data_IF_464830058573
#
_entry.id   IF_464830058573
#
_cell.length_a   1.000
_cell.length_b   1.000
_cell.length_c   1.000
_cell.angle_alpha   90.00
_cell.angle_beta   90.00
_cell.angle_gamma   90.00
#
_symmetry.space_group_name_H-M   'P 1'
#
loop_
_entity.id
_entity.type
_entity.pdbx_description
1 polymer ?
#
# COMPACT_ATOMS: atom_id res chain seq x y z
N UNK A 1 -43.55 17.78 57.22
CA UNK A 1 -44.33 17.11 55.98
C UNK A 1 -43.68 18.12 54.75
N UNK A 2 -42.87 19.25 54.65
CA UNK A 2 -42.67 20.02 53.69
C UNK A 2 -41.14 19.41 52.96
N UNK A 3 -40.46 18.93 53.72
CA UNK A 3 -38.93 18.30 53.18
C UNK A 3 -38.98 17.40 52.84
N UNK A 4 -40.29 16.72 52.56
CA UNK A 4 -40.28 15.28 51.14
C UNK A 4 -40.99 15.67 50.47
N UNK A 5 -41.55 16.56 50.16
CA UNK A 5 -42.50 17.09 48.81
C UNK A 5 -41.57 17.93 47.63
N UNK A 6 -40.89 18.48 48.46
CA UNK A 6 -39.57 19.34 47.39
C UNK A 6 -38.73 18.02 47.11
N UNK A 7 -38.15 16.97 47.30
CA UNK A 7 -37.28 16.08 47.15
C UNK A 7 -38.58 15.09 45.90
N UNK A 8 -39.68 15.09 46.40
CA UNK A 8 -40.85 14.37 45.42
C UNK A 8 -40.74 15.17 43.85
N UNK A 9 -40.60 16.60 44.14
CA UNK A 9 -40.90 17.58 42.95
C UNK A 9 -39.52 17.03 42.48
N UNK A 10 -37.92 17.36 43.12
CA UNK A 10 -37.36 17.29 42.17
C UNK A 10 -36.81 15.76 41.47
N UNK A 11 -37.46 14.20 42.23
CA UNK A 11 -37.78 13.04 41.47
C UNK A 11 -38.00 13.23 40.10
N UNK A 12 -39.39 13.71 40.31
CA UNK A 12 -40.28 14.13 39.06
C UNK A 12 -39.81 15.28 38.24
N UNK A 13 -38.79 15.86 38.26
CA UNK A 13 -38.14 16.76 37.43
C UNK A 13 -37.11 16.08 36.91
N UNK A 14 -36.20 15.33 36.99
CA UNK A 14 -35.26 14.42 37.09
C UNK A 14 -36.18 13.38 36.18
N UNK A 15 -36.81 12.72 36.28
CA UNK A 15 -37.55 12.18 35.54
C UNK A 15 -38.31 12.20 34.11
N UNK A 16 -38.34 13.56 34.68
CA UNK A 16 -39.00 14.55 32.80
C UNK A 16 -37.72 14.86 31.88
N UNK A 17 -36.60 15.24 32.54
CA UNK A 17 -35.28 15.45 31.69
C UNK A 17 -34.62 14.42 31.33
N UNK A 18 -35.07 13.12 31.94
CA UNK A 18 -34.96 11.85 31.15
C UNK A 18 -35.56 11.20 29.97
N UNK A 19 -37.04 11.90 30.18
CA UNK A 19 -37.77 11.27 29.40
C UNK A 19 -37.64 12.32 28.28
N UNK A 20 -37.24 13.18 28.38
CA UNK A 20 -36.94 14.64 27.36
C UNK A 20 -35.71 14.32 26.35
N UNK A 21 -34.61 13.48 26.76
CA UNK A 21 -33.93 12.88 25.97
C UNK A 21 -34.14 12.21 24.59
N UNK A 22 -34.39 13.01 23.63
CA UNK A 22 -34.29 12.26 22.10
C UNK A 22 -33.07 11.21 22.38
N UNK A 23 -33.66 9.93 22.09
CA UNK A 23 -32.79 9.08 21.20
C UNK A 23 -32.03 9.97 20.20
N UNK A 24 -31.27 10.44 19.75
CA UNK A 24 -30.83 10.99 18.56
C UNK A 24 -30.58 9.59 17.68
N UNK A 25 -30.80 8.76 16.31
CA UNK A 25 -30.28 7.87 16.14
C UNK A 25 -28.74 8.12 15.66
N UNK A 26 -27.93 7.32 16.32
CA UNK A 26 -26.31 7.03 15.89
C UNK A 26 -27.00 7.63 14.53
N UNK A 27 -26.22 8.35 13.66
CA UNK A 27 -26.04 8.43 12.03
C UNK A 27 -24.77 7.46 12.15
N UNK A 28 -24.84 6.35 11.51
CA UNK A 28 -24.04 5.23 12.04
C UNK A 28 -23.79 5.61 10.19
N UNK A 29 -22.40 6.20 9.92
CA UNK A 29 -21.68 6.84 9.05
C UNK A 29 -21.32 5.56 8.24
N UNK A 30 -22.10 4.97 7.27
CA UNK A 30 -21.91 3.30 7.01
C UNK A 30 -20.62 3.71 5.94
N UNK A 31 -19.46 3.38 6.72
CA UNK A 31 -18.76 3.03 5.61
C UNK A 31 -18.99 2.01 4.55
N UNK A 32 -18.18 3.08 3.47
CA UNK A 32 -18.62 2.36 1.93
C UNK A 32 -18.47 1.02 2.04
N UNK A 33 -19.03 0.09 1.72
CA UNK A 33 -18.93 -1.02 1.55
C UNK A 33 -17.92 -1.51 0.42
N UNK A 34 -16.39 -1.69 1.21
CA UNK A 34 -15.42 -2.41 0.32
C UNK A 34 -15.49 -3.24 -0.40
N UNK A 35 -16.19 -3.51 -1.87
CA UNK A 35 -16.07 -4.35 -2.74
C UNK A 35 -14.98 -4.68 -3.26
N UNK A 36 -14.64 -5.46 -4.36
CA UNK A 36 -13.58 -6.29 -5.13
C UNK A 36 -13.55 -4.53 -5.78
N UNK A 37 -12.25 -4.24 -5.90
CA UNK A 37 -11.82 -3.53 -6.68
C UNK A 37 -10.66 -3.97 -7.45
N UNK A 38 -10.43 -3.65 -8.56
CA UNK A 38 -10.06 -4.17 -10.18
C UNK A 38 -9.53 -2.92 -10.79
N UNK A 39 -8.29 -2.97 -11.37
CA UNK A 39 -7.60 -2.01 -12.75
C UNK A 39 -6.87 -3.15 -13.15
N UNK A 40 -7.76 -3.07 -14.37
CA UNK A 40 -7.28 -3.61 -15.58
C UNK A 40 -7.88 -5.42 -15.16
N UNK A 41 -6.82 -6.15 -15.46
CA UNK A 41 -7.25 -7.47 -14.49
C UNK A 41 -6.56 -7.62 -13.53
N UNK A 42 -5.97 -6.52 -13.02
CA UNK A 42 -5.84 -7.39 -11.42
C UNK A 42 -6.73 -6.80 -10.34
N UNK A 43 -6.94 -7.73 -9.76
CA UNK A 43 -7.73 -7.32 -8.12
C UNK A 43 -6.78 -6.70 -7.14
N UNK A 44 -7.21 -5.66 -6.26
CA UNK A 44 -6.55 -4.85 -5.86
C UNK A 44 -6.71 -5.77 -4.24
N UNK A 45 -5.97 -6.05 -3.59
CA UNK A 45 -5.78 -6.86 -1.90
C UNK A 45 -5.95 -5.94 -0.78
N UNK A 46 -7.64 -6.27 0.02
CA UNK A 46 -6.84 -5.56 1.33
C UNK A 46 -5.64 -5.54 1.79
N UNK A 47 -5.04 -4.33 2.51
CA UNK A 47 -5.59 -3.31 3.06
C UNK A 47 -5.45 -2.40 2.05
N UNK A 48 -4.75 -2.49 0.24
CA UNK A 48 -4.56 -1.62 -0.70
C UNK A 48 -6.03 -1.50 -1.36
N UNK A 49 -5.94 -0.33 -2.18
CA UNK A 49 -7.16 0.21 -2.32
C UNK A 49 -7.30 1.26 -3.45
N UNK A 50 -8.08 1.58 -4.31
CA UNK A 50 -8.41 2.79 -5.27
C UNK A 50 -9.52 3.72 -4.48
N UNK A 51 -10.16 3.75 -4.54
CA UNK A 51 -11.36 4.58 -3.81
C UNK A 51 -10.84 5.00 -2.40
N UNK A 52 -11.31 6.34 -2.23
CA UNK A 52 -11.58 6.71 -1.06
C UNK A 52 -11.82 5.96 -0.27
N UNK A 53 -11.42 5.92 1.32
CA UNK A 53 -12.42 4.74 2.61
C UNK A 53 -11.68 3.54 2.10
N UNK A 54 -11.13 3.38 0.91
CA UNK A 54 -11.18 1.28 0.57
C UNK A 54 -10.09 0.97 0.79
N UNK A 55 -8.42 2.01 1.95
CA UNK A 55 -6.93 1.72 1.77
C UNK A 55 -7.09 1.85 3.34
N UNK A 56 -6.39 1.29 4.05
CA UNK A 56 -6.12 1.26 5.35
C UNK A 56 -5.64 2.35 5.89
N UNK A 57 -4.68 2.97 4.74
CA UNK A 57 -3.84 3.90 5.27
C UNK A 57 -3.30 5.02 3.75
N UNK A 58 -3.21 6.43 3.91
CA UNK A 58 -3.06 6.46 2.63
C UNK A 58 -1.60 6.22 1.60
N UNK A 59 -0.73 5.70 2.47
CA UNK A 59 0.24 4.72 1.73
C UNK A 59 0.33 3.67 0.94
N UNK A 60 -1.08 3.25 1.11
CA UNK A 60 -1.96 1.55 0.54
C UNK A 60 -3.14 2.10 -0.53
N UNK A 61 -2.80 3.67 -0.83
CA UNK A 61 -3.75 3.73 -1.95
C UNK A 61 -3.08 3.40 -3.68
N UNK A 62 -3.65 2.95 -4.11
CA UNK A 62 -3.70 2.27 -5.62
C UNK A 62 -4.04 3.65 -6.35
N UNK A 63 -3.63 4.10 -7.38
CA UNK A 63 -3.91 4.19 -8.64
C UNK A 63 -4.06 4.05 -9.78
N UNK A 64 -5.07 3.68 -11.00
CA UNK A 64 -5.46 3.31 -11.72
C UNK A 64 -5.25 3.81 -13.35
N UNK A 65 -4.32 4.13 -13.86
CA UNK A 65 -3.70 5.07 -14.73
C UNK A 65 -4.00 3.91 -16.07
N UNK A 66 -4.29 4.88 -17.26
CA UNK A 66 -4.40 4.46 -18.52
C UNK A 66 -2.89 4.50 -19.14
N UNK A 67 -2.99 3.40 -19.76
CA UNK A 67 -1.65 2.99 -20.33
C UNK A 67 -1.83 3.01 -21.93
N UNK A 68 -0.63 2.68 -22.73
CA UNK A 68 -0.51 2.63 -24.29
C UNK A 68 -0.97 0.99 -23.99
N UNK A 69 -1.38 0.02 -22.80
CA UNK A 69 -1.55 -1.87 -23.24
C UNK A 69 -2.56 -1.89 -22.22
N UNK A 70 -3.62 -0.88 -21.73
CA UNK A 70 -4.54 -0.69 -21.29
C UNK A 70 -4.50 -0.05 -19.88
N UNK A 71 -5.33 -0.10 -19.10
CA UNK A 71 -5.36 0.29 -17.79
C UNK A 71 -4.65 -0.34 -16.33
N UNK A 72 -3.78 0.27 -15.94
CA UNK A 72 -2.65 -0.57 -15.01
C UNK A 72 -2.83 0.33 -13.79
N UNK A 73 -2.79 -0.57 -12.59
CA UNK A 73 -2.66 -0.14 -11.20
C UNK A 73 -0.70 0.18 -10.91
N UNK A 74 -0.65 1.87 -10.42
CA UNK A 74 0.39 1.79 -9.53
C UNK A 74 0.37 2.44 -8.15
N UNK A 75 1.04 1.99 -7.56
CA UNK A 75 1.13 2.29 -6.16
C UNK A 75 2.98 3.21 -5.95
N UNK A 76 2.22 4.19 -4.91
CA UNK A 76 2.90 5.72 -5.13
C UNK A 76 3.89 5.50 -3.60
N UNK A 77 5.27 5.21 -3.89
CA UNK A 77 6.15 5.01 -2.39
C UNK A 77 7.38 6.02 -3.18
N UNK A 78 7.01 6.93 -1.83
CA UNK A 78 8.37 8.14 -2.00
C UNK A 78 8.56 8.78 -3.30
N UNK A 79 7.12 9.11 -3.96
CA UNK A 79 7.54 9.55 -5.80
C UNK A 79 7.90 8.82 -6.79
N UNK A 80 7.93 7.56 -6.28
CA UNK A 80 8.37 6.58 -6.80
C UNK A 80 7.19 5.80 -7.72
N UNK A 81 6.08 5.91 -8.65
CA UNK A 81 4.52 5.22 -9.45
C UNK A 81 5.47 3.65 -9.72
N UNK A 82 5.32 2.71 -8.68
CA UNK A 82 5.39 0.97 -8.92
C UNK A 82 4.56 0.35 -9.66
N UNK A 83 4.08 -0.26 -11.15
CA UNK A 83 3.31 -1.09 -11.31
C UNK A 83 3.17 -2.15 -10.39
N UNK A 84 2.07 -2.38 -9.79
CA UNK A 84 1.29 -3.07 -9.32
C UNK A 84 0.69 -4.38 -10.35
N UNK A 85 1.69 -5.80 -10.12
CA UNK A 85 1.73 -6.74 -11.44
C UNK A 85 0.18 -7.82 -10.73
N UNK A 86 0.13 -7.94 -9.19
CA UNK A 86 -0.93 -8.58 -8.43
C UNK A 86 -0.61 -8.50 -7.41
N UNK A 87 -1.03 -9.74 -6.70
CA UNK A 87 -0.33 -10.21 -5.15
C UNK A 87 -0.56 -11.55 -5.53
N UNK A 88 0.43 -12.09 -4.11
CA UNK A 88 0.81 -13.63 -3.43
C UNK A 88 0.68 -14.01 -2.35
N UNK A 89 0.08 -13.00 -1.46
CA UNK A 89 -0.10 -13.19 -0.33
C UNK A 89 -1.94 -12.40 -0.15
N UNK A 90 -2.63 -11.93 1.01
CA UNK A 90 -3.29 -11.30 0.84
C UNK A 90 -3.08 -10.07 2.16
N UNK A 91 -2.15 -9.63 2.08
CA UNK A 91 -1.29 -8.50 2.74
C UNK A 91 0.05 -7.84 1.95
N UNK A 92 0.26 -9.03 0.69
CA UNK A 92 1.25 -8.22 -0.34
C UNK A 92 0.75 -8.03 -1.67
N UNK A 93 1.83 -6.94 -2.30
CA UNK A 93 1.38 -6.87 -3.98
C UNK A 93 3.04 -7.08 -4.35
N UNK A 94 2.62 -7.72 -5.45
CA UNK A 94 3.84 -7.79 -6.76
C UNK A 94 4.28 -6.51 -7.07
N UNK A 95 5.20 -6.30 -7.51
CA UNK A 95 5.63 -4.69 -8.27
C UNK A 95 6.67 -4.84 -8.96
N UNK A 96 6.56 -4.42 -10.08
CA UNK A 96 7.06 -4.19 -11.21
C UNK A 96 8.56 -3.16 -10.88
N UNK A 97 9.51 -3.54 -10.23
CA UNK A 97 10.93 -3.07 -9.81
C UNK A 97 11.86 -2.21 -11.19
N UNK A 98 11.99 -0.79 -11.05
CA UNK A 98 12.50 -0.32 -12.08
C UNK A 98 13.73 -1.26 -12.56
N UNK A 99 13.85 -1.32 -13.97
CA UNK A 99 15.20 -1.71 -15.02
C UNK A 99 16.19 -0.84 -14.85
N UNK A 100 17.75 -1.47 -14.54
CA UNK A 100 18.81 -0.82 -15.11
C UNK A 100 18.94 -1.62 -16.22
N UNK A 101 20.05 -0.36 -17.56
CA UNK A 101 20.82 -1.09 -18.81
C UNK A 101 21.87 -0.03 -18.60
N UNK A 102 23.08 -1.09 -18.57
CA UNK A 102 24.61 -1.02 -18.74
C UNK A 102 24.65 -1.07 -20.34
N UNK A 103 24.84 0.24 -20.49
CA UNK A 103 25.71 0.41 -22.24
C UNK A 103 26.94 0.28 -22.42
N UNK A 104 28.02 -0.53 -23.46
CA UNK A 104 29.19 -0.78 -23.44
C UNK A 104 30.05 0.82 -23.69
N UNK A 105 29.45 1.56 -23.84
CA UNK A 105 30.40 2.77 -23.61
C UNK A 105 30.45 3.56 -22.75
N UNK A 106 29.67 3.19 -21.57
CA UNK A 106 29.91 3.59 -20.32
C UNK A 106 30.09 2.75 -19.13
N UNK A 107 30.91 1.90 -18.68
CA UNK A 107 30.93 0.84 -17.69
C UNK A 107 30.82 2.37 -16.09
N UNK A 108 29.81 2.94 -15.97
CA UNK A 108 29.28 3.45 -15.09
C UNK A 108 28.61 2.12 -14.35
N UNK A 109 28.72 2.14 -12.62
CA UNK A 109 27.58 1.32 -11.88
C UNK A 109 26.54 1.93 -12.05
N UNK A 110 25.51 1.43 -12.90
CA UNK A 110 24.10 1.81 -12.92
C UNK A 110 23.44 1.46 -12.08
N UNK A 111 22.98 2.08 -10.85
CA UNK A 111 22.18 1.40 -9.77
C UNK A 111 20.59 2.06 -9.96
N UNK A 112 19.56 0.69 -9.85
CA UNK A 112 18.25 1.73 -9.97
C UNK A 112 18.15 1.22 -7.96
N UNK A 113 17.54 2.04 -7.18
CA UNK A 113 16.87 1.83 -5.75
C UNK A 113 15.67 2.12 -6.04
N UNK A 114 14.69 1.70 -5.46
CA UNK A 114 13.69 2.24 -4.26
C UNK A 114 13.60 2.28 -3.00
N UNK A 115 13.43 3.77 -2.61
CA UNK A 115 13.64 3.85 -1.19
C UNK A 115 12.43 4.02 -0.73
N UNK A 116 12.31 2.45 0.04
CA UNK A 116 11.15 2.35 1.10
C UNK A 116 11.20 3.03 3.02
N UNK A 117 12.72 3.83 3.33
CA UNK A 117 13.12 4.50 4.16
C UNK A 117 11.88 5.23 4.26
N UNK A 118 11.19 5.06 5.43
CA UNK A 118 10.05 6.27 6.33
C UNK A 118 8.48 5.81 5.73
N UNK A 119 8.59 4.48 4.90
CA UNK A 119 7.12 4.01 4.26
C UNK A 119 7.06 2.71 5.09
N UNK A 120 5.39 2.40 5.22
CA UNK A 120 5.39 1.32 5.90
C UNK A 120 5.50 0.04 4.79
N UNK A 121 5.90 -0.09 3.77
CA UNK A 121 6.77 -1.07 2.75
C UNK A 121 7.81 -1.82 3.38
N UNK A 122 8.06 -2.93 3.09
CA UNK A 122 9.10 -3.44 2.95
C UNK A 122 9.50 -4.89 2.07
N UNK A 123 10.37 -5.11 1.05
CA UNK A 123 10.99 -6.26 0.07
C UNK A 123 10.81 -7.98 0.99
N UNK A 124 10.23 -8.64 0.61
CA UNK A 124 9.85 -9.51 1.24
C UNK A 124 11.35 -10.24 1.28
N UNK A 125 11.59 -11.06 1.61
CA UNK A 125 12.78 -12.14 2.45
C UNK A 125 13.51 -13.09 1.03
N UNK A 126 11.90 -14.13 0.28
CA UNK A 126 12.32 -14.90 -0.25
C UNK A 126 11.15 -14.49 -1.42
N UNK A 127 10.19 -13.83 -1.79
CA UNK A 127 9.20 -13.87 -3.02
C UNK A 127 9.76 -12.65 -3.60
N UNK A 128 11.29 -12.62 -4.04
CA UNK A 128 11.62 -11.59 -4.98
C UNK A 128 11.97 -12.75 -6.43
N UNK A 129 12.10 -12.03 -7.75
CA UNK A 129 12.73 -12.42 -8.81
C UNK A 129 13.32 -11.46 -9.04
N UNK A 130 14.87 -11.53 -9.09
CA UNK A 130 15.92 -11.10 -9.91
C UNK A 130 16.69 -11.54 -10.86
N UNK A 131 17.08 -11.26 -11.95
CA UNK A 131 17.63 -11.62 -12.89
C UNK A 131 18.67 -10.54 -13.85
N UNK A 132 19.47 -10.91 -14.42
CA UNK A 132 20.51 -9.97 -15.43
C UNK A 132 20.34 -11.24 -16.71
N UNK A 133 20.49 -10.00 -17.81
CA UNK A 133 20.66 -10.54 -19.13
C UNK A 133 21.97 -10.10 -19.74
N UNK A 134 22.82 -11.00 -20.27
CA UNK A 134 24.28 -10.18 -21.24
C UNK A 134 25.25 -11.40 -20.49
N UNK A 135 26.45 -10.50 -21.11
CA UNK A 135 27.87 -11.22 -20.60
C UNK A 135 28.67 -10.19 -20.07
N UNK A 136 29.80 -10.64 -18.76
CA UNK A 136 30.68 -10.10 -18.41
C UNK A 136 30.24 -8.78 -17.31
N UNK A 137 28.88 -9.33 -17.10
CA UNK A 137 28.51 -8.43 -16.22
C UNK A 137 27.98 -9.06 -14.58
N UNK A 138 28.49 -8.32 -13.69
CA UNK A 138 27.82 -8.21 -12.09
C UNK A 138 26.64 -8.06 -11.89
N UNK A 139 25.78 -8.31 -11.81
CA UNK A 139 24.46 -7.75 -11.62
C UNK A 139 24.49 -7.83 -9.68
N UNK A 140 23.80 -7.08 -8.89
CA UNK A 140 23.90 -7.34 -7.32
C UNK A 140 22.30 -6.35 -6.64
N UNK A 141 22.00 -6.88 -6.28
CA UNK A 141 21.28 -6.36 -5.08
C UNK A 141 21.35 -6.42 -3.93
N UNK A 142 21.27 -5.10 -3.29
CA UNK A 142 22.24 -4.60 -1.94
C UNK A 142 20.87 -4.79 -1.11
N UNK A 143 20.89 -4.36 -0.09
CA UNK A 143 20.45 -3.71 0.61
C UNK A 143 21.07 -2.20 1.53
N UNK A 144 19.95 -1.68 1.48
CA UNK A 144 20.40 0.05 2.08
C UNK A 144 21.79 0.37 1.58
N UNK A 145 22.58 -0.13 0.36
CA UNK A 145 23.22 -0.02 -0.79
C UNK A 145 24.67 -0.63 -0.72
N UNK A 146 24.57 -1.34 0.85
CA UNK A 146 25.99 -1.73 0.88
C UNK A 146 25.49 -3.71 1.32
N UNK A 147 24.77 -3.84 2.31
CA UNK A 147 24.59 -5.22 2.32
C UNK A 147 24.08 -5.94 1.21
N UNK A 148 25.38 -6.51 0.44
CA UNK A 148 24.79 -7.59 -0.33
C UNK A 148 23.73 -8.76 -0.08
N UNK A 149 22.40 -8.65 -0.96
CA UNK A 149 21.11 -9.66 -0.14
C UNK A 149 21.48 -10.85 -1.51
N UNK A 150 22.03 -10.49 -2.43
CA UNK A 150 22.67 -11.76 -4.26
C UNK A 150 22.68 -11.21 -4.81
N UNK A 151 23.27 -11.39 -6.33
CA UNK A 151 23.41 -11.25 -7.62
C UNK A 151 23.39 -11.90 -8.32
N UNK A 152 23.71 -11.86 -9.80
CA UNK A 152 24.24 -12.62 -10.65
C UNK A 152 25.78 -12.25 -11.39
N UNK A 153 26.16 -13.12 -11.56
CA UNK A 153 27.71 -13.54 -12.35
C UNK A 153 27.19 -14.19 -13.89
N UNK A 154 27.27 -13.05 -14.72
CA UNK A 154 27.32 -13.65 -16.00
C UNK A 154 29.27 -14.14 -16.88
N UNK A 155 28.97 -15.21 -17.62
CA UNK A 155 29.81 -15.88 -18.53
C UNK A 155 30.82 -14.50 -19.37
N UNK A 156 31.63 -14.58 -19.84
CA UNK A 156 32.30 -14.20 -20.60
C UNK A 156 31.86 -14.14 -21.75
N UNK A 157 31.86 -13.29 -22.68
CA UNK A 157 30.95 -13.10 -24.40
C UNK A 157 32.31 -13.52 -24.83
N UNK A 158 32.71 -15.27 -25.07
CA UNK A 158 33.31 -15.94 -25.79
C UNK A 158 32.55 -16.26 -27.48
N UNK A 159 33.27 -16.00 -29.00
CA UNK A 159 32.31 -15.78 -30.00
C UNK A 159 31.80 -17.30 -30.02
#
# INVERSE_FOLDING_TARGET
MEMGFQLALYFLLLLFLFLLCPLLPAAELQEPACGEEVCGNITIPSPFGIRHSCYAKPSFRVTCNETLNGEKPFINVNDIDLEVLGSLLSNSILISNPVTYINCDHINEARVSVNLSGTPFFFSSDMNYFGSVGCENLATILSNGTDSLGGCIQPRCDD
#
